data_IF_368543219453
#
_entry.id   IF_368543219453
#
_cell.length_a   1.000
_cell.length_b   1.000
_cell.length_c   1.000
_cell.angle_alpha   90.00
_cell.angle_beta   90.00
_cell.angle_gamma   90.00
#
_symmetry.space_group_name_H-M   'P 1'
#
loop_
_entity.id
_entity.type
_entity.pdbx_description
1 polymer ?
#
# COMPACT_ATOMS: atom_id res chain seq x y z
N UNK A 1 21.34 1.31 3.89
CA UNK A 1 20.89 2.74 4.50
C UNK A 1 21.50 3.60 4.32
N UNK A 2 21.47 4.45 3.57
CA UNK A 2 22.77 5.31 3.56
C UNK A 2 23.02 6.11 4.86
N UNK A 3 22.24 6.78 6.03
CA UNK A 3 22.71 6.75 7.12
C UNK A 3 23.52 6.58 7.98
N UNK A 4 22.98 4.76 8.03
CA UNK A 4 23.93 4.03 9.18
C UNK A 4 25.05 3.84 8.30
N UNK A 5 24.98 3.50 6.54
CA UNK A 5 27.11 3.44 6.49
C UNK A 5 27.71 4.58 6.16
N UNK A 6 27.40 6.00 6.16
CA UNK A 6 28.06 6.88 6.67
C UNK A 6 28.51 7.11 8.15
N UNK A 7 27.05 6.94 9.54
CA UNK A 7 27.65 7.23 10.28
C UNK A 7 29.07 6.00 11.06
N UNK A 8 29.18 5.22 10.03
CA UNK A 8 29.87 3.64 10.51
C UNK A 8 31.55 4.17 10.26
N UNK A 9 31.61 4.83 9.40
CA UNK A 9 32.82 5.60 8.93
C UNK A 9 33.78 6.63 9.88
N UNK A 10 32.42 7.17 10.93
CA UNK A 10 32.70 8.07 11.74
C UNK A 10 33.20 7.78 13.10
N UNK A 11 33.99 8.40 13.56
CA UNK A 11 34.46 7.93 15.16
C UNK A 11 33.17 8.10 16.63
N UNK A 12 33.17 6.75 16.53
CA UNK A 12 32.20 6.50 18.03
C UNK A 12 32.07 7.52 19.43
N UNK A 13 33.14 8.11 18.85
CA UNK A 13 33.46 9.05 20.42
C UNK A 13 32.83 10.33 19.66
N UNK A 14 32.64 10.70 18.87
CA UNK A 14 31.73 12.01 18.01
C UNK A 14 30.73 12.84 18.58
N UNK A 15 30.51 13.76 19.09
CA UNK A 15 29.10 13.99 19.26
C UNK A 15 28.92 13.86 17.93
N UNK A 16 26.72 13.82 18.42
CA UNK A 16 25.72 13.36 17.33
C UNK A 16 24.90 14.05 17.27
N UNK A 17 23.73 14.85 16.67
CA UNK A 17 22.80 15.23 17.26
C UNK A 17 20.85 14.69 16.56
N UNK A 18 20.80 14.06 17.69
CA UNK A 18 19.33 13.67 17.01
C UNK A 18 18.22 14.50 17.07
N UNK A 19 17.79 14.85 16.20
CA UNK A 19 16.04 15.92 16.00
C UNK A 19 15.24 15.35 16.49
N UNK A 20 14.47 16.01 17.62
CA UNK A 20 13.26 15.18 18.18
C UNK A 20 12.06 16.06 17.71
N UNK A 21 11.10 16.33 17.12
CA UNK A 21 10.28 17.37 17.78
C UNK A 21 10.64 18.79 17.56
N UNK A 22 11.39 18.93 16.77
CA UNK A 22 11.97 20.38 16.48
C UNK A 22 13.51 20.50 17.35
N UNK A 23 13.64 19.89 18.51
CA UNK A 23 14.72 19.88 19.56
C UNK A 23 16.08 19.01 19.14
N UNK A 24 17.11 19.75 19.39
CA UNK A 24 18.39 18.84 19.08
C UNK A 24 18.46 18.02 20.61
N UNK A 25 19.06 16.65 20.76
CA UNK A 25 19.58 16.55 21.55
C UNK A 25 20.45 15.75 21.72
N UNK A 26 21.62 16.16 22.18
CA UNK A 26 23.02 15.59 22.27
C UNK A 26 22.49 14.44 22.46
N UNK A 27 24.12 13.41 22.00
CA UNK A 27 24.55 11.84 21.90
C UNK A 27 25.76 12.05 21.41
N UNK A 28 26.14 10.43 21.40
CA UNK A 28 27.21 9.91 21.08
C UNK A 28 27.51 9.19 19.51
N UNK A 29 27.94 8.90 18.21
CA UNK A 29 27.92 7.91 17.60
C UNK A 29 27.74 6.32 18.22
N UNK A 30 27.99 5.72 19.03
CA UNK A 30 28.21 4.88 19.70
C UNK A 30 26.78 4.36 20.42
N UNK A 31 25.96 5.84 20.87
CA UNK A 31 24.71 5.27 21.46
C UNK A 31 23.24 5.24 20.27
N UNK A 32 24.01 6.04 18.78
CA UNK A 32 23.25 6.20 18.02
C UNK A 32 22.84 5.28 16.84
N UNK A 33 24.15 4.83 16.79
CA UNK A 33 24.30 3.73 15.95
C UNK A 33 23.37 2.52 15.99
N UNK A 34 23.18 2.33 17.45
CA UNK A 34 22.38 0.55 17.40
C UNK A 34 20.70 1.21 17.63
N UNK A 35 20.46 2.30 17.90
CA UNK A 35 19.45 2.47 18.13
C UNK A 35 18.89 2.72 16.42
N UNK A 36 19.53 3.21 15.24
CA UNK A 36 19.42 3.30 14.10
C UNK A 36 19.04 2.23 13.37
N UNK A 37 20.13 1.15 13.57
CA UNK A 37 20.11 -0.62 13.40
C UNK A 37 18.73 -0.92 13.62
N UNK A 38 18.68 -1.14 14.90
CA UNK A 38 17.34 -1.54 15.34
C UNK A 38 15.97 -0.75 14.97
N UNK A 39 15.80 0.28 14.42
CA UNK A 39 14.57 0.70 14.39
C UNK A 39 14.78 0.66 12.95
N UNK A 40 15.20 0.73 11.77
CA UNK A 40 15.38 0.03 10.78
C UNK A 40 14.54 -1.41 10.83
N UNK A 41 15.14 -2.50 11.77
CA UNK A 41 15.11 -3.65 11.33
C UNK A 41 13.44 -3.56 11.56
N UNK A 42 13.07 -2.97 13.19
CA UNK A 42 11.23 -2.88 13.19
C UNK A 42 10.75 -2.35 12.38
N UNK A 43 10.90 -1.48 11.36
CA UNK A 43 10.57 -0.87 9.53
C UNK A 43 10.11 -2.04 8.86
N UNK A 44 11.47 -3.13 8.70
CA UNK A 44 11.15 -3.86 7.86
C UNK A 44 10.43 -4.87 8.32
N UNK A 45 10.28 -5.47 9.41
CA UNK A 45 8.95 -6.20 9.85
C UNK A 45 7.95 -5.84 9.71
N UNK A 46 7.73 -4.37 9.73
CA UNK A 46 6.42 -4.21 10.15
C UNK A 46 5.85 -4.08 8.93
N UNK A 47 7.07 -3.66 7.71
CA UNK A 47 6.42 -3.61 6.66
C UNK A 47 5.70 -4.79 5.98
N UNK A 48 6.73 -6.36 5.89
CA UNK A 48 6.62 -7.53 5.79
C UNK A 48 5.19 -8.10 6.82
N UNK A 49 4.68 -7.75 7.67
CA UNK A 49 3.77 -8.20 8.61
C UNK A 49 2.25 -7.07 7.42
N UNK A 50 2.22 -6.08 7.61
CA UNK A 50 1.29 -5.06 6.81
C UNK A 50 1.28 -6.19 4.86
N UNK A 51 2.16 -6.44 4.30
CA UNK A 51 2.39 -7.09 3.31
C UNK A 51 1.78 -8.28 3.46
N UNK A 52 1.76 -9.01 4.39
CA UNK A 52 0.90 -10.31 4.71
C UNK A 52 -0.44 -9.95 4.70
N UNK A 53 -0.56 -9.01 5.74
CA UNK A 53 -2.26 -8.38 6.15
C UNK A 53 -3.00 -8.50 4.64
N UNK A 54 -2.35 -7.54 4.02
CA UNK A 54 -3.28 -7.37 2.43
C UNK A 54 -3.22 -8.27 1.68
N UNK A 55 -2.54 -8.96 1.54
CA UNK A 55 -2.45 -10.49 0.80
C UNK A 55 -3.27 -11.52 1.18
N UNK A 56 -3.33 -11.29 2.71
CA UNK A 56 -4.63 -12.40 3.25
C UNK A 56 -5.89 -11.50 3.39
N UNK A 57 -6.11 -10.04 3.23
CA UNK A 57 -7.20 -9.59 3.59
C UNK A 57 -7.83 -9.61 1.75
N UNK A 58 -6.71 -9.72 0.80
CA UNK A 58 -6.71 -9.64 -0.72
C UNK A 58 -7.61 -11.52 -1.22
N UNK A 59 -7.14 -11.84 0.04
CA UNK A 59 -7.52 -13.06 -0.57
C UNK A 59 -8.96 -13.08 0.19
N UNK A 60 -8.98 -13.14 1.62
CA UNK A 60 -10.33 -13.29 1.96
C UNK A 60 -11.53 -12.49 1.37
N UNK A 61 -11.41 -11.13 0.76
CA UNK A 61 -12.03 -10.40 -0.51
C UNK A 61 -12.25 -11.18 -1.74
N UNK A 62 -11.34 -12.03 -2.46
CA UNK A 62 -11.35 -12.69 -3.63
C UNK A 62 -12.94 -14.10 -3.05
N UNK A 63 -12.08 -14.46 -2.15
CA UNK A 63 -13.11 -15.71 -1.84
C UNK A 63 -14.51 -15.10 -1.15
N UNK A 64 -14.49 -14.51 -0.91
CA UNK A 64 -16.28 -13.39 -0.59
C UNK A 64 -16.34 -13.32 -1.52
N UNK A 65 -15.71 -12.08 -2.84
CA UNK A 65 -16.30 -12.19 -4.11
C UNK A 65 -16.93 -13.89 -4.95
N UNK A 66 -16.20 -14.60 -4.96
CA UNK A 66 -16.74 -15.99 -5.44
C UNK A 66 -18.14 -16.82 -4.78
N UNK A 67 -17.64 -16.74 -3.39
CA UNK A 67 -19.24 -17.45 -2.65
C UNK A 67 -20.27 -17.08 -2.62
N UNK A 68 -20.02 -15.46 -2.80
CA UNK A 68 -21.78 -14.42 -2.89
C UNK A 68 -21.60 -14.19 -4.39
N UNK A 69 -20.94 -14.02 -5.16
CA UNK A 69 -21.38 -13.92 -6.98
C UNK A 69 -21.29 -12.47 -6.34
N UNK A 70 -20.58 -11.60 -5.87
CA UNK A 70 -20.72 -10.73 -5.87
C UNK A 70 -19.99 -9.85 -7.04
N UNK A 71 -20.73 -8.99 -7.86
CA UNK A 71 -20.15 -8.47 -8.75
C UNK A 71 -19.70 -7.32 -8.39
N UNK A 72 -19.02 -6.49 -8.64
CA UNK A 72 -18.48 -4.62 -8.46
C UNK A 72 -19.16 -4.27 -10.08
N UNK A 73 -20.70 -3.45 -8.83
CA UNK A 73 -21.01 -2.71 -10.60
C UNK A 73 -20.27 -1.51 -10.72
N UNK A 74 -19.50 -1.75 -12.00
CA UNK A 74 -18.62 -0.96 -12.82
C UNK A 74 -17.88 -1.28 -13.50
N UNK A 75 -17.34 -2.73 -13.16
CA UNK A 75 -16.44 -3.39 -14.17
C UNK A 75 -16.75 -4.65 -15.17
N UNK A 76 -18.15 -4.84 -15.68
CA UNK A 76 -19.21 -5.39 -16.31
C UNK A 76 -19.41 -4.95 -17.83
N UNK A 77 -18.60 -3.87 -18.40
CA UNK A 77 -18.95 -3.32 -19.72
C UNK A 77 -17.61 -4.31 -20.79
N UNK A 78 -17.09 -5.19 -19.97
CA UNK A 78 -15.62 -5.82 -21.49
C UNK A 78 -15.35 -7.46 -21.34
N UNK A 79 -16.67 -7.99 -20.92
CA UNK A 79 -16.78 -9.53 -21.11
C UNK A 79 -17.82 -9.22 -22.35
N UNK A 80 -16.93 -9.15 -23.82
CA UNK A 80 -17.85 -9.15 -25.51
C UNK A 80 -18.81 -10.67 -25.37
N UNK A 81 -19.91 -10.34 -25.32
CA UNK A 81 -20.55 -11.63 -25.60
C UNK A 81 -20.16 -12.24 -26.87
N UNK A 82 -20.10 -13.69 -27.19
CA UNK A 82 -19.97 -14.51 -28.84
C UNK A 82 -21.23 -13.78 -29.61
N UNK A 83 -20.88 -13.29 -31.12
CA UNK A 83 -21.98 -12.90 -31.70
C UNK A 83 -22.51 -14.36 -32.04
N UNK A 84 -23.54 -14.35 -32.10
CA UNK A 84 -24.59 -15.07 -33.45
C UNK A 84 -25.94 -14.45 -33.15
N UNK A 85 -26.74 -13.96 -34.31
CA UNK A 85 -28.03 -13.70 -35.41
C UNK A 85 -29.55 -13.63 -34.26
N UNK A 86 -30.05 -12.71 -34.54
CA UNK A 86 -31.01 -12.57 -35.36
C UNK A 86 -31.87 -11.19 -35.55
N UNK A 87 -32.36 -10.53 -36.32
CA UNK A 87 -32.76 -9.17 -36.58
C UNK A 87 -34.51 -9.08 -36.03
N UNK A 88 -34.23 -7.50 -36.27
CA UNK A 88 -36.38 -7.10 -35.67
C UNK A 88 -36.33 -6.05 -34.63
N UNK A 89 -36.17 -4.96 -35.70
CA UNK A 89 -36.38 -3.43 -35.27
C UNK A 89 -37.34 -3.43 -33.95
N UNK A 90 -37.23 -2.27 -33.22
CA UNK A 90 -38.17 -1.28 -32.55
C UNK A 90 -38.15 -0.25 -31.30
N UNK A 91 -37.60 1.02 -31.88
CA UNK A 91 -37.77 2.54 -31.29
C UNK A 91 -37.99 2.64 -29.75
N UNK A 92 -37.20 3.44 -28.87
CA UNK A 92 -37.48 4.71 -28.39
C UNK A 92 -37.99 4.56 -26.94
N UNK A 93 -36.69 5.15 -26.43
CA UNK A 93 -36.71 6.19 -25.13
C UNK A 93 -37.25 5.58 -23.84
N UNK A 94 -36.14 5.91 -22.89
CA UNK A 94 -35.99 7.20 -21.58
C UNK A 94 -35.19 7.19 -20.64
N UNK A 95 -34.57 8.17 -19.99
CA UNK A 95 -34.27 8.60 -19.11
C UNK A 95 -33.43 8.30 -18.06
N UNK A 96 -32.36 8.73 -17.46
CA UNK A 96 -31.61 9.65 -16.81
C UNK A 96 -30.80 8.57 -15.33
N UNK A 97 -29.68 9.24 -15.32
CA UNK A 97 -28.57 9.22 -14.29
C UNK A 97 -27.01 9.94 -14.35
N UNK A 98 -27.57 10.83 -13.64
CA UNK A 98 -26.22 11.79 -13.56
C UNK A 98 -24.94 11.51 -12.66
N UNK A 99 -23.82 11.83 -13.36
CA UNK A 99 -22.76 11.05 -12.73
C UNK A 99 -22.16 12.50 -11.47
N UNK A 100 -21.62 12.39 -10.60
CA UNK A 100 -20.91 12.66 -9.71
C UNK A 100 -19.26 12.58 -9.87
N UNK A 101 -18.53 13.95 -10.06
CA UNK A 101 -16.93 13.97 -10.31
C UNK A 101 -16.20 13.60 -8.37
#
# INVERSE_FOLDING_TARGET
SLVIETLREVDPTRKCYRMVGGILVERTVKEVLPALESNKEQISKIIETLNQQLQTKGRELNDFREKHNIRLMGEDDQKQPPKENTEGAGAKTSSAGVLVS
#
